data_IF_244798643096
#
_entry.id   IF_244798643096
#
_cell.length_a   1.000
_cell.length_b   1.000
_cell.length_c   1.000
_cell.angle_alpha   90.00
_cell.angle_beta   90.00
_cell.angle_gamma   90.00
#
_symmetry.space_group_name_H-M   'P 1'
#
loop_
_entity.id
_entity.type
_entity.pdbx_description
1 polymer ?
#
# COMPACT_ATOMS: atom_id res chain seq x y z
N UNK A 1 17.37 16.06 -17.65
CA UNK A 1 15.88 15.60 -17.94
C UNK A 1 16.19 14.39 -17.99
N UNK A 2 17.18 13.36 -19.29
CA UNK A 2 17.27 12.43 -19.39
C UNK A 2 17.92 11.61 -18.27
N UNK A 3 18.91 11.71 -17.28
CA UNK A 3 19.22 11.05 -16.50
C UNK A 3 18.07 11.26 -15.18
N UNK A 4 17.54 12.28 -14.72
CA UNK A 4 16.46 12.04 -13.73
C UNK A 4 15.48 10.96 -14.49
N UNK A 5 15.02 10.79 -15.80
CA UNK A 5 14.29 10.05 -16.42
C UNK A 5 14.87 8.25 -15.63
N UNK A 6 16.07 8.04 -16.43
CA UNK A 6 16.60 6.84 -15.93
C UNK A 6 16.54 6.66 -14.34
N UNK A 7 16.98 7.58 -13.58
CA UNK A 7 16.41 7.25 -12.29
C UNK A 7 15.21 7.09 -11.62
N UNK A 8 14.29 7.96 -12.18
CA UNK A 8 12.62 7.42 -11.61
C UNK A 8 12.60 6.21 -12.24
N UNK A 9 13.06 5.67 -13.50
CA UNK A 9 12.70 4.46 -13.71
C UNK A 9 13.55 3.23 -12.78
N UNK A 10 14.32 3.57 -12.84
CA UNK A 10 15.24 2.79 -11.56
C UNK A 10 14.36 2.26 -10.45
N UNK A 11 13.76 3.92 -9.77
CA UNK A 11 12.91 3.81 -8.60
C UNK A 11 11.91 3.05 -9.10
N UNK A 12 10.77 3.31 -10.14
CA UNK A 12 9.85 2.25 -10.48
C UNK A 12 10.33 0.75 -10.77
N UNK A 13 11.52 0.38 -11.45
CA UNK A 13 11.92 -0.66 -11.14
C UNK A 13 12.19 -1.57 -9.44
N UNK A 14 12.98 -1.04 -8.82
CA UNK A 14 12.82 -0.67 -7.42
C UNK A 14 11.40 -1.14 -6.55
N UNK A 15 10.25 -0.37 -6.65
CA UNK A 15 9.02 -0.26 -6.43
C UNK A 15 7.99 -1.91 -6.60
N UNK A 16 8.53 -1.64 -7.87
CA UNK A 16 7.82 -3.07 -8.51
C UNK A 16 8.27 -4.49 -8.45
N UNK A 17 9.37 -4.39 -7.27
CA UNK A 17 10.45 -5.73 -7.42
C UNK A 17 10.41 -5.98 -5.56
N UNK A 18 8.58 -5.68 -5.53
CA UNK A 18 8.71 -6.66 -3.99
C UNK A 18 8.47 -7.96 -4.26
N UNK A 19 7.74 -8.60 -5.25
CA UNK A 19 7.77 -10.55 -5.07
C UNK A 19 9.20 -10.83 -5.60
N UNK A 20 9.97 -9.93 -5.51
CA UNK A 20 11.71 -10.68 -5.93
C UNK A 20 12.71 -10.47 -4.30
N UNK A 21 11.83 -9.13 -3.73
CA UNK A 21 12.47 -8.48 -2.18
C UNK A 21 11.87 -9.21 -1.28
N UNK A 22 10.29 -9.50 -1.49
CA UNK A 22 10.03 -10.26 -0.53
C UNK A 22 9.35 -9.33 0.41
N UNK A 23 8.39 -9.15 1.49
CA UNK A 23 7.72 -8.23 2.06
C UNK A 23 8.45 -7.03 2.83
N UNK A 24 9.46 -6.31 1.53
CA UNK A 24 10.15 -5.37 2.07
C UNK A 24 9.27 -3.72 2.27
N UNK A 25 8.61 -3.97 1.61
CA UNK A 25 7.82 -2.47 1.57
C UNK A 25 8.44 -1.07 0.95
N UNK A 26 9.29 -2.12 0.04
CA UNK A 26 9.94 -0.40 -0.86
C UNK A 26 9.05 0.11 -1.71
N UNK A 27 7.86 -0.51 -1.78
CA UNK A 27 6.85 0.11 -2.40
C UNK A 27 5.91 1.44 -2.39
N UNK A 28 6.11 1.37 -0.58
CA UNK A 28 5.48 2.05 -0.18
C UNK A 28 5.48 3.66 -0.11
N UNK A 29 4.79 4.48 -0.18
CA UNK A 29 5.18 5.94 -0.83
C UNK A 29 5.66 6.61 0.19
N UNK A 30 6.26 6.41 1.52
CA UNK A 30 7.13 6.53 2.81
C UNK A 30 8.35 6.70 1.99
N UNK A 31 8.84 4.92 1.67
CA UNK A 31 10.26 4.91 0.95
C UNK A 31 10.53 5.30 -0.45
N UNK A 32 9.40 5.65 -1.63
CA UNK A 32 9.54 5.73 -2.96
C UNK A 32 9.52 7.94 -2.85
N UNK A 33 8.61 8.55 -1.85
CA UNK A 33 8.95 9.79 -2.12
C UNK A 33 10.45 10.45 -1.67
N UNK A 34 10.97 10.19 -1.00
CA UNK A 34 12.45 10.37 -0.24
C UNK A 34 13.27 10.31 -1.58
N UNK A 35 13.59 8.87 -1.99
CA UNK A 35 14.11 8.78 -3.67
C UNK A 35 13.91 9.32 -4.92
N UNK A 36 12.78 9.93 -4.94
CA UNK A 36 11.84 10.12 -5.92
C UNK A 36 12.45 11.88 -5.75
N UNK A 37 12.37 12.59 -4.59
CA UNK A 37 13.29 13.73 -4.12
C UNK A 37 14.30 13.97 -3.85
N UNK A 38 15.60 12.76 -3.87
CA UNK A 38 16.48 13.26 -3.83
C UNK A 38 17.31 12.77 -5.63
N UNK A 39 16.44 11.99 -6.65
CA UNK A 39 16.45 12.54 -7.94
C UNK A 39 16.20 13.93 -8.05
N UNK A 40 15.24 14.38 -7.72
CA UNK A 40 14.66 15.75 -8.21
C UNK A 40 15.26 16.95 -7.71
N UNK A 41 16.14 16.57 -6.25
CA UNK A 41 17.28 17.88 -5.72
C UNK A 41 16.94 17.97 -4.43
N UNK A 42 15.37 17.91 -3.98
CA UNK A 42 15.25 18.23 -2.53
C UNK A 42 14.62 16.78 -2.22
N UNK A 43 15.33 16.23 -1.40
CA UNK A 43 14.62 15.14 -0.63
C UNK A 43 13.76 15.44 0.58
N UNK A 44 13.94 16.97 1.53
CA UNK A 44 13.18 16.98 2.49
C UNK A 44 11.54 17.25 2.31
N UNK A 45 11.45 17.97 0.59
CA UNK A 45 9.71 18.06 0.26
C UNK A 45 9.68 16.61 -0.36
N UNK A 46 10.42 16.01 -0.88
CA UNK A 46 10.32 14.25 -1.56
C UNK A 46 9.45 13.85 -0.60
N UNK A 47 10.48 13.17 0.94
CA UNK A 47 9.52 13.24 2.00
C UNK A 47 8.90 13.66 2.52
N UNK A 48 8.28 14.86 2.22
CA UNK A 48 6.80 15.01 3.05
C UNK A 48 5.77 15.29 2.20
N UNK A 49 6.24 14.79 0.66
CA UNK A 49 5.25 14.05 -0.17
C UNK A 49 4.28 13.16 -0.24
N UNK A 50 5.72 12.47 0.18
CA UNK A 50 5.89 10.54 0.26
C UNK A 50 4.90 10.44 1.39
N UNK A 51 5.12 11.05 2.31
CA UNK A 51 4.57 10.69 4.19
C UNK A 51 3.06 10.96 3.73
N UNK A 52 2.73 11.94 3.11
CA UNK A 52 1.10 12.53 2.99
C UNK A 52 0.63 11.33 2.03
N UNK A 53 1.48 11.34 0.83
CA UNK A 53 0.81 10.04 0.26
C UNK A 53 0.94 8.64 0.89
N UNK A 54 1.56 8.47 1.83
CA UNK A 54 1.30 7.68 2.54
C UNK A 54 0.06 7.42 3.48
N UNK A 55 -0.09 8.51 4.33
CA UNK A 55 -0.74 8.48 4.88
C UNK A 55 -2.72 8.59 4.03
N UNK A 56 -2.59 9.03 3.21
CA UNK A 56 -3.60 9.11 2.38
C UNK A 56 -3.96 7.69 1.72
N UNK A 57 -2.73 6.92 1.67
CA UNK A 57 -3.13 5.14 0.65
C UNK A 57 -2.87 4.44 1.63
N UNK A 58 -2.63 4.39 3.48
CA UNK A 58 -2.42 3.71 4.01
C UNK A 58 -3.52 2.86 4.30
N UNK A 59 -4.82 2.86 4.18
CA UNK A 59 -5.42 2.03 3.96
C UNK A 59 -5.86 1.14 2.78
N UNK A 60 -5.30 1.55 1.54
CA UNK A 60 -5.18 0.69 0.41
C UNK A 60 -4.06 -0.55 0.57
N UNK A 61 -5.06 -1.61 1.22
CA UNK A 61 -4.28 -2.69 1.18
C UNK A 61 -5.35 -3.54 0.50
N UNK A 62 -4.65 -4.61 -0.24
CA UNK A 62 -5.29 -5.72 -1.47
C UNK A 62 -5.85 -6.73 0.09
N UNK A 63 -7.15 -7.09 0.19
CA UNK A 63 -7.96 -7.61 0.61
C UNK A 63 -8.70 -8.36 0.06
N UNK A 64 -8.79 -10.05 -0.20
CA UNK A 64 -9.64 -10.75 -0.92
C UNK A 64 -9.39 -10.85 -3.06
N UNK A 65 -10.58 -10.10 -3.52
CA UNK A 65 -10.24 -9.96 -4.94
C UNK A 65 -10.15 -8.47 -4.79
N UNK A 66 -10.23 -7.37 -4.00
CA UNK A 66 -9.91 -6.10 -4.16
C UNK A 66 -8.77 -5.97 -4.34
N UNK A 67 -8.31 -4.74 -5.41
CA UNK A 67 -7.08 -4.52 -6.11
C UNK A 67 -6.89 -3.03 -5.43
N UNK A 68 -6.11 -2.65 -4.40
CA UNK A 68 -6.05 -0.94 -4.44
C UNK A 68 -5.18 -0.54 -5.53
N UNK A 69 -5.57 0.98 -5.64
CA UNK A 69 -5.19 1.97 -6.39
C UNK A 69 -3.42 1.48 -6.57
N UNK A 70 -2.72 1.77 -7.72
CA UNK A 70 -1.45 1.91 -7.71
C UNK A 70 -0.92 2.52 -7.02
N UNK A 71 0.04 2.08 -6.08
CA UNK A 71 0.66 3.00 -5.00
C UNK A 71 2.03 3.70 -5.48
N UNK A 72 2.89 2.52 -6.30
CA UNK A 72 4.02 3.08 -6.93
C UNK A 72 3.90 3.96 -7.86
N UNK A 73 3.32 4.34 -8.78
CA UNK A 73 2.93 5.28 -9.85
C UNK A 73 2.48 6.08 -9.40
N UNK A 74 1.36 6.08 -8.68
CA UNK A 74 0.70 7.22 -7.87
C UNK A 74 1.81 8.00 -7.46
N UNK A 75 2.68 7.25 -6.56
CA UNK A 75 3.29 8.14 -5.31
C UNK A 75 4.51 8.88 -6.67
N UNK A 76 5.41 7.81 -7.26
CA UNK A 76 6.41 8.67 -8.00
C UNK A 76 6.29 9.50 -9.18
N UNK A 77 4.77 9.66 -9.65
CA UNK A 77 4.52 10.61 -10.81
C UNK A 77 3.77 11.48 -10.18
N UNK A 78 2.85 11.12 -8.62
CA UNK A 78 2.29 12.50 -7.92
C UNK A 78 3.54 13.40 -7.44
N UNK A 79 4.43 12.78 -6.74
CA UNK A 79 5.81 13.50 -6.25
C UNK A 79 6.64 14.01 -7.52
N UNK A 80 6.69 13.18 -8.30
CA UNK A 80 7.62 14.13 -9.22
C UNK A 80 7.27 15.29 -10.21
N UNK A 81 6.25 15.06 -10.33
CA UNK A 81 5.10 16.16 -11.32
C UNK A 81 4.95 17.67 -10.42
N UNK A 82 4.50 17.42 -9.24
CA UNK A 82 4.10 17.97 -7.88
C UNK A 82 5.97 18.99 -8.09
N UNK A 83 6.45 17.94 -8.07
CA UNK A 83 7.94 18.86 -7.74
C UNK A 83 8.41 19.41 -8.69
N UNK A 84 8.18 19.03 -10.22
CA UNK A 84 8.66 19.93 -11.22
C UNK A 84 7.88 21.23 -11.39
N UNK A 85 6.53 21.08 -10.46
CA UNK A 85 5.48 22.45 -11.11
C UNK A 85 5.94 23.00 -9.91
N UNK A 86 6.73 23.06 -9.10
CA UNK A 86 7.05 24.27 -8.07
C UNK A 86 6.04 23.61 -6.58
N UNK A 87 4.72 22.98 -6.95
CA UNK A 87 3.81 22.71 -6.46
C UNK A 87 4.28 22.34 -4.77
N UNK A 88 2.65 22.64 -4.21
CA UNK A 88 3.14 21.61 -2.68
C UNK A 88 2.67 20.17 -2.15
N UNK A 89 2.81 19.42 -1.14
CA UNK A 89 2.49 18.23 -0.93
C UNK A 89 0.74 17.76 -1.28
N UNK A 90 0.03 18.72 -1.41
CA UNK A 90 -1.63 18.40 -1.98
C UNK A 90 -1.66 18.10 -3.27
N UNK A 91 -1.10 18.71 -3.88
CA UNK A 91 -1.05 18.44 -5.12
C UNK A 91 -0.28 17.06 -5.95
N UNK A 92 0.87 16.47 -5.12
CA UNK A 92 1.05 14.92 -5.32
C UNK A 92 0.29 14.58 -4.62
N UNK A 93 -0.86 14.91 -4.27
CA UNK A 93 -1.87 13.86 -3.86
C UNK A 93 -3.29 13.68 -5.19
N UNK A 94 -3.33 15.47 -5.12
CA UNK A 94 -3.86 15.49 -6.46
C UNK A 94 -3.58 14.51 -8.00
N UNK A 95 -2.49 14.79 -7.92
CA UNK A 95 -2.35 14.23 -9.34
C UNK A 95 -1.77 12.65 -9.32
N UNK A 96 -1.53 12.27 -8.25
CA UNK A 96 -1.19 10.40 -7.82
C UNK A 96 -2.16 9.85 -7.92
N UNK A 97 -2.83 10.14 -7.25
CA UNK A 97 -4.29 9.16 -7.24
C UNK A 97 -4.69 8.74 -8.38
N UNK A 98 -5.92 10.00 -9.35
CA UNK A 98 -6.27 9.67 -10.28
C UNK A 98 -5.02 8.88 -11.58
N UNK A 99 -3.66 8.91 -11.43
CA UNK A 99 -2.83 8.60 -12.00
C UNK A 99 -2.97 6.82 -11.24
N UNK A 100 -1.99 6.43 -10.42
CA UNK A 100 -2.60 5.64 -9.84
C UNK A 100 -3.35 4.34 -10.16
N UNK A 101 -4.78 5.14 -10.08
CA UNK A 101 -5.96 4.57 -10.70
C UNK A 101 -6.30 3.56 -12.33
N UNK A 102 -5.47 5.06 -13.01
CA UNK A 102 -5.71 5.01 -13.77
C UNK A 102 -4.72 3.30 -14.40
N UNK A 103 -3.31 3.88 -13.94
CA UNK A 103 -2.20 2.52 -14.24
C UNK A 103 -2.90 1.16 -13.63
N UNK A 104 -3.91 0.92 -11.91
CA UNK A 104 -4.25 -0.24 -11.93
C UNK A 104 -5.18 -0.78 -13.25
N UNK A 105 -5.98 0.69 -13.90
CA UNK A 105 -7.28 0.19 -14.63
C UNK A 105 -6.06 -1.12 -16.04
N UNK A 106 -4.79 0.01 -16.58
CA UNK A 106 -4.06 -0.54 -17.45
C UNK A 106 -3.45 -2.10 -16.71
N UNK A 107 -2.84 -1.79 -16.10
CA UNK A 107 -2.24 -3.24 -15.33
C UNK A 107 -3.47 -4.46 -15.38
N UNK A 108 -4.52 -3.86 -14.71
CA UNK A 108 -5.46 -5.36 -14.54
C UNK A 108 -6.00 -5.70 -16.59
N UNK A 109 -5.84 -4.49 -17.23
CA UNK A 109 -6.47 -4.63 -18.61
C UNK A 109 -5.57 -5.03 -19.97
N UNK A 110 -4.44 -4.86 -19.03
CA UNK A 110 -3.41 -5.36 -20.19
C UNK A 110 -2.23 -6.23 -19.38
N UNK A 111 -1.57 -6.13 -18.44
CA UNK A 111 -0.71 -6.65 -16.99
C UNK A 111 -1.25 -8.36 -16.91
N UNK A 112 -2.39 -8.49 -16.70
CA UNK A 112 -2.50 -9.44 -16.11
C UNK A 112 -2.88 -10.69 -17.16
N UNK A 113 -3.34 -10.30 -18.47
CA UNK A 113 -3.39 -11.34 -19.30
C UNK A 113 -2.31 -11.82 -19.75
N UNK A 114 -1.37 -10.81 -19.97
CA UNK A 114 0.28 -11.10 -20.28
C UNK A 114 1.01 -11.91 -19.13
N UNK A 115 0.28 -11.68 -18.28
CA UNK A 115 0.91 -12.76 -16.71
C UNK A 115 0.09 -13.94 -16.36
N UNK A 116 -0.91 -13.92 -17.35
CA UNK A 116 -1.92 -15.37 -17.18
C UNK A 116 -1.17 -16.26 -18.52
N UNK A 117 -0.62 -15.62 -19.90
CA UNK A 117 -0.06 -16.48 -20.58
C UNK A 117 1.70 -17.14 -20.45
N UNK A 118 1.94 -16.11 -19.36
CA UNK A 118 3.63 -16.59 -18.65
C UNK A 118 3.08 -17.89 -17.77
N UNK A 119 2.20 -17.27 -17.13
CA UNK A 119 2.08 -18.65 -16.12
C UNK A 119 1.01 -20.15 -17.05
N UNK A 120 0.91 -19.97 -17.65
CA UNK A 120 0.67 -21.26 -18.58
C UNK A 120 1.92 -21.77 -19.13
N UNK A 121 2.65 -20.80 -19.44
CA UNK A 121 3.97 -21.78 -20.32
C UNK A 121 5.06 -22.11 -19.01
N UNK A 122 4.78 -21.39 -17.70
CA UNK A 122 5.87 -22.25 -16.38
C UNK A 122 4.82 -23.48 -16.57
N UNK A 123 3.18 -23.73 -16.58
CA UNK A 123 2.84 -24.96 -16.32
C UNK A 123 3.55 -25.89 -17.16
N UNK A 124 3.59 -25.60 -18.42
CA UNK A 124 4.30 -26.35 -19.33
C UNK A 124 5.91 -27.13 -18.84
N UNK A 125 6.60 -25.89 -18.46
CA UNK A 125 7.96 -25.70 -18.15
C UNK A 125 8.14 -26.90 -17.35
N UNK A 126 7.18 -27.42 -16.05
CA UNK A 126 6.82 -27.76 -15.06
C UNK A 126 6.53 -29.56 -15.76
N UNK A 127 5.97 -29.72 -16.38
CA UNK A 127 5.70 -31.26 -17.00
C UNK A 127 7.00 -31.21 -17.80
N UNK A 128 7.74 -30.46 -18.28
CA UNK A 128 8.89 -30.74 -19.37
C UNK A 128 9.76 -31.26 -18.17
N UNK A 129 10.06 -31.09 -17.15
CA UNK A 129 10.80 -30.89 -16.28
C UNK A 129 12.01 -29.76 -16.02
N UNK A 130 11.76 -28.89 -16.95
CA UNK A 130 12.72 -27.57 -17.29
C UNK A 130 12.76 -26.40 -15.99
N UNK A 131 13.55 -26.93 -14.87
CA UNK A 131 13.67 -25.81 -13.66
C UNK A 131 14.13 -24.97 -14.30
N UNK A 132 15.47 -24.22 -15.30
CA UNK A 132 15.71 -23.23 -15.66
C UNK A 132 14.82 -21.93 -16.43
N UNK A 133 14.13 -22.79 -17.22
CA UNK A 133 12.76 -22.50 -17.82
C UNK A 133 11.63 -21.68 -16.39
N UNK A 134 11.54 -22.49 -15.90
CA UNK A 134 10.65 -22.46 -14.35
C UNK A 134 11.31 -21.51 -14.08
N UNK A 135 12.44 -21.16 -13.25
CA UNK A 135 12.34 -19.87 -13.05
C UNK A 135 12.88 -18.61 -13.61
N UNK A 136 13.77 -18.68 -14.74
CA UNK A 136 13.47 -17.57 -15.56
C UNK A 136 12.03 -17.43 -16.12
N UNK A 137 11.08 -17.97 -16.40
CA UNK A 137 9.86 -17.48 -16.84
C UNK A 137 8.86 -16.88 -15.23
N UNK A 138 9.15 -17.60 -14.18
CA UNK A 138 8.72 -16.52 -13.50
C UNK A 138 9.13 -15.61 -13.18
N UNK A 139 10.65 -15.01 -13.33
CA UNK A 139 10.88 -13.81 -13.04
C UNK A 139 10.39 -12.69 -13.75
N UNK A 140 10.04 -13.17 -15.48
CA UNK A 140 9.65 -12.35 -16.28
C UNK A 140 8.36 -12.18 -15.69
N UNK A 141 7.51 -12.94 -15.57
CA UNK A 141 5.86 -12.89 -15.39
C UNK A 141 5.82 -12.21 -13.78
N UNK A 142 7.11 -12.14 -13.02
CA UNK A 142 6.83 -11.33 -11.56
C UNK A 142 6.81 -9.50 -12.43
N UNK A 143 7.58 -9.28 -13.05
CA UNK A 143 7.30 -7.95 -13.90
C UNK A 143 6.51 -7.72 -14.81
N UNK A 144 5.59 -9.22 -15.53
CA UNK A 144 4.58 -9.19 -16.53
C UNK A 144 3.40 -8.47 -15.86
N UNK A 145 3.04 -8.11 -15.47
CA UNK A 145 1.83 -8.17 -14.43
C UNK A 145 1.90 -6.34 -14.30
N UNK A 146 2.76 -5.78 -13.94
CA UNK A 146 3.02 -4.56 -13.96
C UNK A 146 3.52 -3.46 -15.12
N UNK A 147 3.83 -4.08 -15.98
CA UNK A 147 4.71 -3.34 -17.46
C UNK A 147 3.98 -2.65 -17.79
N UNK A 148 2.88 -1.96 -17.66
CA UNK A 148 2.15 -0.89 -18.12
C UNK A 148 2.86 0.03 -17.22
N UNK A 149 2.78 -0.15 -16.17
CA UNK A 149 3.46 0.96 -15.20
C UNK A 149 4.97 1.57 -15.40
N UNK A 150 5.58 0.31 -15.48
CA UNK A 150 7.20 0.28 -15.36
C UNK A 150 7.15 1.28 -16.70
N UNK A 151 6.87 1.03 -17.93
CA UNK A 151 6.81 2.02 -19.40
C UNK A 151 6.26 3.35 -19.04
N UNK A 152 4.94 3.57 -18.50
CA UNK A 152 4.03 5.03 -18.19
C UNK A 152 5.05 5.88 -17.45
N UNK A 153 5.43 5.32 -16.12
CA UNK A 153 6.34 6.04 -15.44
C UNK A 153 7.04 6.99 -16.20
N UNK A 154 8.23 6.82 -16.60
CA UNK A 154 9.30 6.94 -17.09
C UNK A 154 8.50 8.22 -18.24
N UNK A 155 7.91 7.55 -19.46
CA UNK A 155 7.47 8.54 -20.08
C UNK A 155 6.56 9.23 -19.66
N UNK A 156 5.39 9.46 -18.30
CA UNK A 156 4.41 10.65 -18.06
C UNK A 156 5.67 11.46 -17.56
N UNK A 157 7.13 10.87 -17.23
CA UNK A 157 7.51 11.99 -16.61
C UNK A 157 8.79 12.71 -16.92
N UNK A 158 8.78 12.09 -18.11
CA UNK A 158 9.46 12.66 -19.31
C UNK A 158 8.62 13.94 -20.06
N UNK A 159 7.57 13.24 -20.54
CA UNK A 159 6.60 14.19 -21.26
C UNK A 159 5.85 14.73 -20.33
N UNK A 160 5.30 14.98 -19.32
CA UNK A 160 4.13 15.19 -18.20
C UNK A 160 4.24 16.06 -17.88
N UNK A 161 5.65 17.19 -17.39
CA UNK A 161 6.08 18.11 -16.92
C UNK A 161 5.11 19.43 -17.36
N UNK A 162 4.91 20.26 -18.82
CA UNK A 162 4.57 21.06 -19.45
C UNK A 162 3.19 20.56 -19.27
N UNK A 163 2.68 19.09 -19.53
CA UNK A 163 1.05 18.79 -19.46
C UNK A 163 0.86 19.24 -17.97
N UNK A 164 1.56 18.76 -16.91
CA UNK A 164 0.70 19.44 -15.49
C UNK A 164 1.07 20.73 -15.04
N UNK A 165 1.97 21.45 -15.51
CA UNK A 165 2.00 22.63 -15.55
C UNK A 165 1.13 23.41 -15.77
N UNK A 166 0.47 23.04 -17.26
CA UNK A 166 -0.77 23.68 -17.84
C UNK A 166 -2.01 23.12 -17.21
N UNK A 167 -2.33 22.13 -16.74
CA UNK A 167 -3.43 21.99 -15.67
C UNK A 167 -3.40 22.62 -14.58
N UNK A 168 -2.12 22.63 -13.94
CA UNK A 168 -1.93 23.47 -12.49
C UNK A 168 -2.86 24.82 -12.95
N UNK A 169 -2.39 25.42 -14.38
CA UNK A 169 -2.93 26.53 -14.38
C UNK A 169 -4.10 26.59 -15.06
N UNK A 170 -4.84 25.74 -15.64
CA UNK A 170 -6.11 26.32 -15.56
C UNK A 170 -7.28 25.90 -14.29
N UNK A 171 -6.77 24.82 -13.51
CA UNK A 171 -7.60 24.96 -11.98
C UNK A 171 -7.98 25.96 -11.51
N UNK A 172 -8.94 26.16 -11.28
CA UNK A 172 -9.68 27.53 -10.54
C UNK A 172 -9.43 27.76 -9.20
N UNK A 173 -8.71 28.75 -8.38
CA UNK A 173 -8.35 28.74 -6.84
C UNK A 173 -9.54 28.17 -6.22
N UNK A 174 -10.65 27.86 -6.22
CA UNK A 174 -11.81 27.45 -5.60
C UNK A 174 -11.32 26.20 -5.58
N UNK A 175 -11.33 25.01 -6.90
CA UNK A 175 -10.87 24.19 -7.12
C UNK A 175 -10.20 23.54 -5.67
N UNK A 176 -8.53 24.15 -6.55
CA UNK A 176 -7.35 24.05 -5.71
C UNK A 176 -7.51 24.12 -3.90
N UNK A 177 -8.36 25.22 -3.05
CA UNK A 177 -8.87 25.17 -1.98
C UNK A 177 -9.44 24.06 -1.86
N UNK A 178 -10.72 23.56 -2.56
CA UNK A 178 -11.41 22.18 -2.51
C UNK A 178 -10.63 20.96 -2.16
N UNK A 179 -9.65 20.69 -2.90
CA UNK A 179 -8.31 19.98 -2.75
C UNK A 179 -7.43 19.69 -2.10
N UNK A 180 -7.61 21.02 -0.98
CA UNK A 180 -6.18 21.03 -0.49
C UNK A 180 -7.64 20.15 0.83
N UNK A 181 -8.20 20.72 0.91
CA UNK A 181 -9.29 20.42 1.86
C UNK A 181 -9.50 18.93 1.83
N UNK A 182 -9.89 18.46 0.85
CA UNK A 182 -9.90 16.95 0.66
C UNK A 182 -9.02 15.88 1.33
N UNK A 183 -7.58 16.88 0.21
CA UNK A 183 -6.44 16.04 0.53
C UNK A 183 -5.94 16.17 2.28
N UNK A 184 -6.25 16.80 3.14
CA UNK A 184 -6.54 16.89 4.62
C UNK A 184 -7.19 15.87 5.35
N UNK A 185 -8.45 15.47 4.76
CA UNK A 185 -9.13 14.30 4.93
C UNK A 185 -8.80 13.15 4.54
N UNK A 186 -7.89 12.88 3.47
CA UNK A 186 -7.63 11.39 2.81
C UNK A 186 -7.11 10.25 4.53
N UNK A 187 -5.94 11.11 4.89
CA UNK A 187 -5.30 10.46 5.95
C UNK A 187 -6.37 9.47 7.40
N UNK A 188 -7.98 10.77 7.15
CA UNK A 188 -8.73 10.07 8.09
C UNK A 188 -9.15 9.36 7.09
N UNK A 189 -9.66 9.18 6.02
CA UNK A 189 -10.35 8.03 5.53
C UNK A 189 -9.54 6.89 5.52
N UNK A 190 -8.21 7.03 5.17
CA UNK A 190 -7.13 5.77 5.20
C UNK A 190 -7.22 5.33 6.58
N UNK A 191 -7.08 6.12 7.94
CA UNK A 191 -7.61 5.04 9.12
C UNK A 191 -8.82 4.52 8.79
N UNK A 192 -9.58 5.26 8.92
CA UNK A 192 -11.05 4.96 8.92
C UNK A 192 -11.13 3.39 8.24
N UNK A 193 -10.61 3.49 7.07
CA UNK A 193 -10.46 1.83 6.67
C UNK A 193 -9.55 0.60 6.69
N UNK A 194 -8.54 1.12 7.90
CA UNK A 194 -8.05 0.76 8.60
C UNK A 194 -8.36 -0.02 9.53
N UNK A 195 -9.33 0.63 10.51
CA UNK A 195 -10.46 1.12 11.67
C UNK A 195 -11.48 -0.32 11.20
N UNK A 196 -11.90 0.30 9.90
CA UNK A 196 -13.19 -0.89 9.68
C UNK A 196 -12.20 -2.49 9.55
N UNK A 197 -11.19 -2.35 8.75
CA UNK A 197 -10.56 -4.16 8.90
C UNK A 197 -10.57 -4.61 10.16
N UNK A 198 -10.27 -4.15 11.57
CA UNK A 198 -9.82 -4.18 12.91
C UNK A 198 -11.31 -4.32 13.61
N UNK A 199 -12.27 -3.41 13.32
CA UNK A 199 -12.98 -3.25 13.58
C UNK A 199 -14.28 -4.48 14.21
N UNK A 200 -14.75 -4.40 14.99
CA UNK A 200 -15.34 -5.58 15.38
C UNK A 200 -16.11 -5.14 16.87
N UNK A 201 -17.19 -5.88 17.48
CA UNK A 201 -18.26 -5.86 18.15
C UNK A 201 -17.48 -5.16 19.77
N UNK A 202 -16.04 -6.67 19.78
CA UNK A 202 -15.30 -6.57 21.05
C UNK A 202 -14.40 -5.18 21.19
N UNK A 203 -13.77 -5.19 20.20
CA UNK A 203 -12.67 -4.11 19.92
C UNK A 203 -13.56 -2.48 19.78
N UNK A 204 -14.44 -2.43 19.21
CA UNK A 204 -14.95 -1.14 19.19
C UNK A 204 -15.06 -0.09 20.35
N UNK A 205 -15.29 -1.07 21.69
CA UNK A 205 -15.50 -0.11 22.96
C UNK A 205 -14.08 0.69 23.28
N UNK A 206 -12.74 -0.20 23.02
CA UNK A 206 -11.53 0.17 23.12
C UNK A 206 -10.95 1.22 22.20
N UNK A 207 -11.49 1.69 20.72
CA UNK A 207 -11.31 2.38 20.25
C UNK A 207 -12.07 3.37 20.50
N UNK A 208 -13.04 3.55 21.21
CA UNK A 208 -13.86 5.15 21.40
C UNK A 208 -12.80 5.05 22.56
N UNK A 209 -12.99 4.90 23.65
CA UNK A 209 -12.20 4.62 24.94
C UNK A 209 -11.06 5.40 24.34
N UNK A 210 -9.97 5.03 23.62
CA UNK A 210 -8.79 5.70 23.09
C UNK A 210 -8.84 7.13 22.51
N UNK A 211 -10.29 6.99 21.69
CA UNK A 211 -10.52 8.06 21.05
C UNK A 211 -10.86 9.33 22.26
N UNK A 212 -11.61 9.02 23.05
CA UNK A 212 -11.65 10.18 23.91
C UNK A 212 -10.38 10.38 24.94
N UNK A 213 -9.70 9.53 25.81
CA UNK A 213 -8.85 9.72 26.25
C UNK A 213 -7.71 10.58 25.55
N UNK A 214 -7.62 10.48 24.06
CA UNK A 214 -6.95 11.91 23.30
C UNK A 214 -7.87 13.36 23.13
N UNK A 215 -8.94 12.87 22.93
CA UNK A 215 -9.65 14.38 22.41
C UNK A 215 -10.10 15.09 23.87
N UNK A 216 -10.38 14.44 24.89
CA UNK A 216 -11.24 14.99 26.28
C UNK A 216 -10.00 15.37 27.25
N UNK A 217 -9.20 14.60 27.11
CA UNK A 217 -8.39 14.44 28.45
C UNK A 217 -6.75 15.00 27.87
N UNK A 218 -6.93 15.16 26.54
CA UNK A 218 -5.07 15.70 25.81
C UNK A 218 -4.34 14.86 25.95
N UNK A 219 -4.21 13.87 26.32
CA UNK A 219 -3.41 12.46 26.67
C UNK A 219 -2.58 12.54 25.19
N UNK A 220 -1.35 12.02 24.82
CA UNK A 220 -0.70 11.85 23.45
C UNK A 220 -0.98 10.66 22.71
N UNK A 221 -1.21 10.36 21.68
CA UNK A 221 -1.90 9.53 21.04
C UNK A 221 -0.75 8.05 21.30
N UNK A 222 0.67 8.81 21.43
CA UNK A 222 1.99 7.43 21.97
C UNK A 222 1.38 6.88 23.30
N UNK A 223 1.24 8.21 24.06
CA UNK A 223 1.21 7.29 25.88
C UNK A 223 -0.46 6.59 25.88
N UNK A 224 -1.26 6.85 24.74
CA UNK A 224 -2.55 5.90 25.29
C UNK A 224 -2.51 4.58 24.34
N UNK A 225 -1.62 4.59 23.64
CA UNK A 225 -0.54 3.70 22.91
C UNK A 225 -0.04 2.41 23.75
N UNK A 226 0.70 3.14 24.79
CA UNK A 226 1.64 2.34 25.83
C UNK A 226 0.58 2.02 26.63
N UNK A 227 0.10 2.59 27.31
CA UNK A 227 -1.62 2.04 28.23
C UNK A 227 -2.25 1.39 27.40
N UNK A 228 -2.52 1.07 26.70
CA UNK A 228 -3.24 -0.23 25.73
C UNK A 228 -2.50 -1.39 26.22
N UNK A 229 -0.87 -1.01 25.60
CA UNK A 229 -0.18 -2.45 25.25
C UNK A 229 -0.35 -2.82 27.02
N UNK A 230 0.19 -2.23 27.59
CA UNK A 230 0.31 -2.46 29.19
C UNK A 230 -0.62 -3.19 29.58
N UNK A 231 -2.05 -3.17 29.41
CA UNK A 231 -3.56 -3.70 29.71
C UNK A 231 -3.68 -4.60 29.07
N UNK A 232 -3.54 -4.85 27.81
CA UNK A 232 -3.02 -6.31 26.45
C UNK A 232 -2.06 -7.47 27.58
N UNK A 233 -1.20 -6.78 27.53
CA UNK A 233 0.17 -7.24 28.60
C UNK A 233 -0.63 -8.15 29.70
N UNK A 234 -1.36 -7.14 30.47
CA UNK A 234 -1.86 -7.67 31.74
C UNK A 234 -2.84 -8.67 31.84
N UNK A 235 -4.34 -8.02 30.66
CA UNK A 235 -4.88 -9.54 30.65
C UNK A 235 -5.01 -10.33 30.35
N UNK A 236 -4.23 -10.92 29.42
CA UNK A 236 -3.29 -11.77 28.70
C UNK A 236 -3.02 -12.63 30.06
N UNK A 237 -1.80 -12.20 31.07
CA UNK A 237 -1.23 -12.84 31.47
C UNK A 237 -2.00 -13.34 32.53
N UNK A 238 -3.49 -12.52 33.34
CA UNK A 238 -4.30 -12.68 34.54
C UNK A 238 -5.03 -13.52 33.24
N UNK A 239 -5.11 -13.82 31.87
CA UNK A 239 -6.52 -14.78 31.12
C UNK A 239 -5.50 -16.47 31.55
N UNK A 240 -4.53 -16.28 31.37
CA UNK A 240 -3.76 -17.43 31.03
C UNK A 240 -3.64 -18.12 32.37
N UNK A 241 -3.69 -17.33 33.73
CA UNK A 241 -3.39 -17.94 35.23
C UNK A 241 -5.15 -18.41 35.56
N UNK A 242 -5.56 -17.52 35.16
CA UNK A 242 -7.49 -17.58 34.93
C UNK A 242 -7.52 -19.85 34.13
N UNK A 243 -7.24 -19.64 32.89
CA UNK A 243 -7.30 -21.17 32.65
C UNK A 243 -6.68 -22.20 32.77
N UNK A 244 -5.20 -21.87 34.00
CA UNK A 244 -4.31 -22.90 34.54
C UNK A 244 -5.17 -23.37 36.23
N UNK A 245 -5.98 -22.53 36.07
CA UNK A 245 -6.83 -22.86 37.82
C UNK A 245 -7.90 -23.34 37.37
N UNK A 246 -8.80 -23.78 35.96
CA UNK A 246 -9.69 -24.40 35.79
C UNK A 246 -9.38 -26.23 35.71
N UNK A 247 -9.83 -26.84 37.05
CA UNK A 247 -9.47 -28.07 36.84
C UNK A 247 -9.69 -28.99 35.63
N UNK A 248 -8.89 -29.55 35.15
CA UNK A 248 -9.30 -30.80 33.75
C UNK A 248 -10.17 -31.35 34.05
N UNK A 249 -11.28 -30.76 33.68
CA UNK A 249 -12.66 -31.71 33.21
C UNK A 249 -12.78 -32.60 32.21
N UNK A 250 -12.12 -33.97 33.19
CA UNK A 250 -12.19 -35.55 32.57
C UNK A 250 -12.98 -35.41 31.60
N UNK A 251 -13.26 -35.36 30.02
CA UNK A 251 -13.78 -35.38 29.26
C UNK A 251 -13.52 -36.96 28.83
N UNK A 252 -14.70 -37.59 29.75
CA UNK A 252 -14.77 -39.06 28.89
C UNK A 252 -15.14 -39.23 27.31
N UNK A 253 -13.67 -40.54 27.25
CA UNK A 253 -13.86 -40.82 25.74
C UNK A 253 -15.04 -41.51 25.26
N UNK A 254 -15.81 -40.44 23.85
CA UNK A 254 -16.91 -41.28 22.99
C UNK A 254 -16.07 -42.31 22.37
N UNK A 255 -16.29 -43.65 22.89
CA UNK A 255 -16.10 -44.63 21.87
C UNK A 255 -15.22 -44.26 20.38
N UNK A 256 -14.04 -44.62 20.04
CA UNK A 256 -14.37 -45.09 18.34
C UNK A 256 -15.19 -45.54 17.49
N UNK A 257 -15.58 -44.87 17.00
CA UNK A 257 -16.40 -45.83 16.00
C UNK A 257 -15.64 -44.88 14.28
N UNK A 258 -15.68 -46.53 14.27
CA UNK A 258 -15.39 -46.34 12.58
C UNK A 258 -16.39 -45.76 11.68
N UNK A 259 -15.05 -44.82 10.61
CA UNK A 259 -16.33 -43.88 9.46
C UNK A 259 -15.46 -43.26 8.49
N UNK A 260 -14.29 -44.10 7.91
CA UNK A 260 -13.73 -43.82 6.85
C UNK A 260 -14.71 -44.02 5.37
N UNK A 261 -15.07 -43.46 5.29
CA UNK A 261 -16.12 -43.36 4.01
C UNK A 261 -16.53 -42.07 3.48
N UNK A 262 -15.98 -41.88 2.17
CA UNK A 262 -16.98 -40.82 1.21
C UNK A 262 -16.46 -39.31 1.33
N UNK A 263 -15.90 -39.09 0.44
CA UNK A 263 -16.00 -37.74 -0.81
C UNK A 263 -15.11 -36.92 -0.45
#
# INVERSE_FOLDING_TARGET
>A
MVIKTILIFLIALLGYSEWLTGTSYLQRPIVLGPLVGLVMGDMVTGTIMGATMELAMVGAISVGAYNPPDTISGTILGVSLAMQAGADASAALTLGIPIATIVLALDTALGQPVMLLLVHRIDKNVEDGDIKAITRNMLIAGYAQSWCGLLIIPLAFFFGADAVASLLNIIPDFVQTGMDVAAAFLPALGFAMLAQMIMNKTVAPFFFAGFFLVAYFGISTTGVAIFAAIIVVAMTVLGDKKKAEQPAVATEDPAIGSGFDEF
#
